data_IF_844391093000
#
_entry.id   IF_844391093000
#
_cell.length_a   1.000
_cell.length_b   1.000
_cell.length_c   1.000
_cell.angle_alpha   90.00
_cell.angle_beta   90.00
_cell.angle_gamma   90.00
#
_symmetry.space_group_name_H-M   'P 1'
#
loop_
_entity.id
_entity.type
_entity.pdbx_description
1 polymer ?
#
# COMPACT_ATOMS: atom_id res chain seq x y z
N UNK A 1 11.40 25.39 26.34
CA UNK A 1 12.33 26.32 25.21
C UNK A 1 13.89 26.36 25.42
N UNK A 2 14.51 26.43 26.50
CA UNK A 2 15.92 26.40 27.32
C UNK A 2 16.20 25.13 27.41
N UNK A 3 15.64 23.98 27.74
CA UNK A 3 15.91 22.43 27.54
C UNK A 3 16.65 22.22 26.11
N UNK A 4 15.99 22.45 25.14
CA UNK A 4 15.94 21.96 23.74
C UNK A 4 17.01 22.77 23.14
N UNK A 5 17.59 24.31 23.38
CA UNK A 5 18.29 25.23 23.39
C UNK A 5 19.71 24.30 24.37
N UNK A 6 19.68 23.86 25.03
CA UNK A 6 20.72 23.50 25.99
C UNK A 6 21.25 22.06 25.08
N UNK A 7 20.17 21.26 25.02
CA UNK A 7 20.72 20.29 24.20
C UNK A 7 21.66 20.46 22.86
N UNK A 8 21.34 21.46 22.31
CA UNK A 8 21.95 21.70 20.71
C UNK A 8 23.19 22.48 21.53
N UNK A 9 23.67 22.89 22.55
CA UNK A 9 24.60 23.21 22.65
C UNK A 9 25.96 22.70 23.36
N UNK A 10 25.12 21.65 24.18
CA UNK A 10 25.62 20.55 24.36
C UNK A 10 26.46 19.33 23.36
N UNK A 11 25.31 19.15 22.13
CA UNK A 11 26.23 18.38 21.14
C UNK A 11 27.20 19.25 20.27
N UNK A 12 27.38 20.65 20.01
CA UNK A 12 28.18 21.59 19.60
C UNK A 12 29.13 21.49 20.55
N UNK A 13 29.13 21.73 22.05
CA UNK A 13 30.31 21.28 23.12
C UNK A 13 31.06 20.13 22.83
N UNK A 14 30.20 18.91 22.55
CA UNK A 14 30.88 17.58 22.49
C UNK A 14 31.31 17.90 21.17
N UNK A 15 30.56 17.90 20.10
CA UNK A 15 31.59 18.35 19.05
C UNK A 15 32.91 19.09 18.93
N UNK A 16 33.17 20.14 19.62
CA UNK A 16 34.50 20.74 19.47
C UNK A 16 35.37 20.42 20.51
N UNK A 17 35.02 20.48 21.95
CA UNK A 17 35.60 19.22 22.57
C UNK A 17 36.28 17.91 22.13
N UNK A 18 35.51 17.65 20.87
CA UNK A 18 36.26 16.12 20.53
C UNK A 18 37.38 16.95 19.62
N UNK A 19 36.76 17.70 18.97
CA UNK A 19 37.89 17.98 17.77
C UNK A 19 38.97 18.96 18.51
N UNK A 20 39.15 19.58 19.61
CA UNK A 20 40.23 20.24 20.79
C UNK A 20 40.99 18.67 20.73
N UNK A 21 40.36 17.75 21.30
CA UNK A 21 41.25 16.81 22.15
C UNK A 21 42.01 15.66 21.25
N UNK A 22 41.08 15.62 19.98
CA UNK A 22 42.01 15.05 18.59
C UNK A 22 43.27 16.00 17.91
N UNK A 23 43.31 17.43 18.64
CA UNK A 23 44.42 18.17 18.27
C UNK A 23 45.58 17.82 19.11
N UNK A 24 45.60 17.65 20.24
CA UNK A 24 46.42 17.60 21.43
C UNK A 24 46.34 16.48 22.32
N UNK A 25 45.91 15.59 21.64
CA UNK A 25 46.22 14.19 22.99
C UNK A 25 45.96 12.61 22.21
N UNK A 26 47.34 12.41 22.11
CA UNK A 26 47.44 10.89 21.55
C UNK A 26 46.63 9.84 22.20
N UNK A 27 45.33 10.08 22.26
CA UNK A 27 44.51 8.77 22.77
C UNK A 27 43.84 8.13 21.15
N UNK A 28 44.12 6.64 22.01
CA UNK A 28 43.51 6.29 20.17
C UNK A 28 41.94 6.43 20.23
N UNK A 29 41.74 6.28 19.26
CA UNK A 29 40.00 6.86 18.10
C UNK A 29 39.22 5.88 19.05
N UNK A 30 39.75 4.59 19.28
CA UNK A 30 38.33 3.62 20.17
C UNK A 30 38.36 4.27 21.50
N UNK A 31 39.27 4.43 21.89
CA UNK A 31 38.96 5.13 23.64
C UNK A 31 38.42 6.69 23.36
N UNK A 32 38.41 7.06 22.48
CA UNK A 32 37.50 8.41 22.29
C UNK A 32 35.97 8.08 22.34
N UNK A 33 36.00 7.43 21.20
CA UNK A 33 34.59 7.07 20.63
C UNK A 33 34.08 6.38 21.89
N UNK A 34 34.89 5.68 22.63
CA UNK A 34 34.17 4.87 23.84
C UNK A 34 33.75 5.83 24.71
N UNK A 35 34.73 7.04 24.99
CA UNK A 35 34.09 7.70 25.87
C UNK A 35 32.89 8.69 25.53
N UNK A 36 32.65 8.83 24.21
CA UNK A 36 31.90 9.44 23.76
C UNK A 36 30.28 8.36 23.85
N UNK A 37 30.76 7.15 23.71
CA UNK A 37 29.30 6.36 23.99
C UNK A 37 28.96 6.15 25.29
N UNK A 38 29.99 6.19 26.33
CA UNK A 38 30.00 6.36 27.57
C UNK A 38 28.74 7.21 27.75
N UNK A 39 29.15 8.65 27.49
CA UNK A 39 28.75 9.98 27.57
C UNK A 39 27.20 9.95 27.39
N UNK A 40 26.92 9.00 25.96
CA UNK A 40 25.74 8.55 25.64
C UNK A 40 24.66 7.66 26.40
N UNK A 41 25.27 7.05 27.41
CA UNK A 41 24.83 5.91 28.17
C UNK A 41 24.55 6.96 29.26
N UNK A 42 25.64 7.50 30.38
CA UNK A 42 25.33 8.40 31.13
C UNK A 42 23.71 8.95 31.31
N UNK A 43 24.14 9.83 29.56
CA UNK A 43 22.13 10.40 29.68
C UNK A 43 21.33 10.10 29.65
N UNK A 44 21.23 8.84 28.85
CA UNK A 44 20.17 7.54 29.05
C UNK A 44 19.84 7.22 30.41
N UNK A 45 20.73 6.84 31.51
CA UNK A 45 20.63 6.37 32.56
C UNK A 45 20.40 7.81 33.32
N UNK A 46 20.38 9.13 33.66
CA UNK A 46 20.20 10.14 34.27
C UNK A 46 18.75 10.64 33.80
N UNK A 47 18.43 10.22 32.75
CA UNK A 47 17.05 10.95 31.63
C UNK A 47 15.96 9.69 32.54
N UNK A 48 16.19 8.46 32.52
CA UNK A 48 15.76 7.01 33.28
C UNK A 48 15.64 7.63 34.95
N UNK A 49 16.70 8.14 35.55
CA UNK A 49 16.55 8.25 36.84
C UNK A 49 15.28 9.85 37.11
N UNK A 50 15.56 10.42 36.16
CA UNK A 50 14.11 11.41 35.98
C UNK A 50 13.16 11.66 35.86
N UNK A 51 13.07 10.49 35.26
CA UNK A 51 11.53 10.24 34.31
C UNK A 51 10.38 10.06 35.59
N UNK A 52 10.39 10.32 36.92
CA UNK A 52 9.39 10.68 37.74
C UNK A 52 9.31 11.91 38.06
N UNK A 53 9.81 12.81 38.18
CA UNK A 53 10.32 14.20 38.62
C UNK A 53 10.08 15.17 37.43
N UNK A 54 10.48 15.27 36.45
CA UNK A 54 10.80 15.87 35.45
C UNK A 54 10.56 14.96 34.59
N UNK A 55 9.49 14.50 33.69
CA UNK A 55 9.24 13.19 32.47
C UNK A 55 9.87 14.21 30.96
N UNK A 56 9.64 15.63 31.40
CA UNK A 56 9.45 16.48 29.86
C UNK A 56 11.05 16.16 28.84
N UNK A 57 12.07 16.70 30.73
CA UNK A 57 13.68 16.81 30.16
C UNK A 57 14.29 15.64 30.26
N UNK A 58 13.50 14.34 31.39
CA UNK A 58 14.12 13.51 30.70
C UNK A 58 13.72 12.52 29.53
N UNK A 59 13.14 12.26 28.94
CA UNK A 59 13.07 12.00 27.44
C UNK A 59 13.78 13.10 26.50
N UNK A 60 13.90 14.55 26.80
CA UNK A 60 15.06 14.87 26.22
C UNK A 60 16.41 14.44 26.27
N UNK A 61 16.37 14.70 27.76
CA UNK A 61 18.17 13.72 27.77
C UNK A 61 18.29 11.93 26.81
N UNK A 62 17.27 11.54 27.45
CA UNK A 62 17.17 10.41 26.86
C UNK A 62 17.35 10.45 25.36
N UNK A 63 17.00 11.11 24.47
CA UNK A 63 17.07 11.35 23.46
C UNK A 63 18.30 11.66 22.60
N UNK A 64 18.41 12.76 22.89
CA UNK A 64 20.00 13.17 23.22
C UNK A 64 21.46 12.08 23.54
N UNK A 65 20.99 11.10 24.19
CA UNK A 65 21.25 9.98 24.55
C UNK A 65 21.64 9.15 23.44
N UNK A 66 20.30 8.83 23.27
CA UNK A 66 20.10 8.21 21.73
C UNK A 66 21.01 8.40 20.46
N UNK A 67 20.98 9.79 20.35
CA UNK A 67 21.45 10.21 19.51
C UNK A 67 22.94 10.28 19.18
N UNK A 68 23.63 10.59 20.52
CA UNK A 68 24.73 10.46 20.55
C UNK A 68 25.28 8.93 20.40
N UNK A 69 24.36 7.88 20.90
CA UNK A 69 25.45 6.28 20.71
C UNK A 69 24.87 6.41 19.00
N UNK A 70 23.96 6.96 18.64
CA UNK A 70 23.65 6.73 17.15
C UNK A 70 24.83 7.36 15.91
N UNK A 71 25.52 8.06 16.50
CA UNK A 71 26.22 9.22 15.57
C UNK A 71 27.70 8.44 16.11
N UNK A 72 27.88 8.13 17.23
CA UNK A 72 29.24 7.11 17.62
C UNK A 72 29.71 5.93 16.63
N UNK A 73 28.14 5.82 16.99
CA UNK A 73 28.34 3.83 15.88
C UNK A 73 29.05 4.26 14.38
N UNK A 74 27.85 5.06 14.24
CA UNK A 74 28.12 5.81 12.83
C UNK A 74 29.49 6.61 12.25
N UNK A 75 30.01 6.71 13.25
CA UNK A 75 31.41 7.66 12.73
C UNK A 75 32.41 6.50 13.24
N UNK A 76 32.06 5.19 14.06
CA UNK A 76 33.36 4.30 14.14
C UNK A 76 33.00 3.44 12.96
N UNK A 77 31.65 3.18 12.24
CA UNK A 77 32.12 2.69 11.49
C UNK A 77 32.32 3.09 9.88
N UNK A 78 32.06 4.36 9.56
CA UNK A 78 32.26 5.22 8.65
C UNK A 78 33.20 6.10 8.64
N UNK A 79 34.32 7.10 9.37
CA UNK A 79 34.91 7.81 9.40
C UNK A 79 36.15 6.91 9.71
N UNK A 80 36.12 5.93 10.59
CA UNK A 80 37.21 5.35 11.29
C UNK A 80 37.85 4.23 11.35
N UNK A 81 36.79 3.78 10.62
CA UNK A 81 36.41 2.20 10.22
C UNK A 81 36.97 1.47 11.01
N UNK A 82 36.42 1.21 12.55
CA UNK A 82 36.86 0.80 13.87
C UNK A 82 36.19 -0.36 14.21
N UNK A 83 34.80 -0.06 13.43
CA UNK A 83 33.65 -1.27 13.48
C UNK A 83 33.70 -1.93 11.90
N UNK A 84 33.02 -3.02 12.32
CA UNK A 84 32.94 -3.75 11.12
C UNK A 84 31.33 -3.82 10.82
N UNK A 85 31.04 -4.08 9.73
CA UNK A 85 29.71 -3.55 9.24
C UNK A 85 28.09 -4.07 10.21
N UNK A 86 28.72 -5.80 10.26
CA UNK A 86 27.87 -6.53 11.30
C UNK A 86 27.91 -5.91 12.58
N UNK A 87 28.41 -5.50 13.28
CA UNK A 87 28.84 -5.30 14.76
C UNK A 87 27.96 -4.05 14.74
N UNK A 88 28.28 -3.02 13.72
CA UNK A 88 27.51 -1.56 13.99
C UNK A 88 26.38 -2.30 13.88
N UNK A 89 25.52 -2.57 12.91
CA UNK A 89 24.17 -2.91 12.38
C UNK A 89 23.80 -3.45 14.40
N UNK A 90 24.39 -4.60 15.08
CA UNK A 90 23.91 -5.04 15.93
C UNK A 90 23.81 -3.73 17.36
N UNK A 91 24.80 -3.10 16.94
CA UNK A 91 24.59 -1.95 17.92
C UNK A 91 23.72 -1.24 17.77
N UNK A 92 23.53 -0.43 16.49
CA UNK A 92 22.57 0.54 15.97
C UNK A 92 20.94 -0.25 16.30
N UNK A 93 20.73 -1.33 16.36
CA UNK A 93 19.73 -2.54 16.46
C UNK A 93 19.32 -2.21 18.22
N UNK A 94 20.78 -2.51 18.63
CA UNK A 94 20.37 -2.35 20.27
C UNK A 94 20.26 -0.98 21.22
N UNK A 95 20.58 0.26 20.34
CA UNK A 95 20.19 1.49 20.23
C UNK A 95 18.96 1.54 20.61
N UNK A 96 18.60 1.46 19.22
CA UNK A 96 16.59 1.60 18.78
C UNK A 96 15.94 -0.02 19.73
N UNK A 97 16.14 -0.66 20.03
CA UNK A 97 15.64 -1.53 21.25
C UNK A 97 15.14 -0.85 22.29
N UNK A 98 16.64 -0.64 22.93
CA UNK A 98 17.03 0.39 23.96
C UNK A 98 15.36 1.34 24.04
N UNK A 99 15.91 2.43 22.56
CA UNK A 99 15.01 3.51 22.34
C UNK A 99 13.24 3.23 22.88
N UNK A 100 12.98 2.39 21.95
CA UNK A 100 11.95 1.88 21.72
C UNK A 100 11.49 0.89 22.93
N UNK A 101 11.85 0.15 24.09
CA UNK A 101 11.60 -0.13 25.38
C UNK A 101 11.59 1.57 26.16
N UNK A 102 12.59 2.21 26.62
CA UNK A 102 12.36 3.63 26.66
C UNK A 102 10.86 4.54 26.64
N UNK A 103 10.88 4.47 25.38
CA UNK A 103 9.78 5.27 25.43
C UNK A 103 8.36 4.11 25.25
N UNK A 104 8.39 3.44 25.15
CA UNK A 104 7.32 1.93 25.98
C UNK A 104 6.67 2.50 27.14
N UNK A 105 8.28 2.27 27.85
CA UNK A 105 7.55 2.56 29.77
C UNK A 105 7.81 3.53 30.12
N UNK A 106 7.45 4.96 29.57
CA UNK A 106 7.39 6.15 29.60
C UNK A 106 6.68 6.87 28.74
N UNK A 107 5.53 6.26 28.15
CA UNK A 107 4.99 6.88 27.11
C UNK A 107 5.40 8.37 26.37
N UNK A 108 6.63 7.93 25.94
CA UNK A 108 6.94 9.10 24.98
C UNK A 108 7.40 8.63 23.60
N UNK A 109 6.27 8.82 23.26
CA UNK A 109 6.30 8.87 21.24
C UNK A 109 7.61 9.50 20.84
N UNK A 110 7.97 10.65 21.09
CA UNK A 110 9.39 11.47 20.76
C UNK A 110 10.28 10.64 20.65
N UNK A 111 10.54 10.21 21.87
CA UNK A 111 11.51 8.62 21.86
C UNK A 111 11.99 7.55 20.91
N UNK A 112 10.58 7.16 20.73
CA UNK A 112 10.12 6.27 19.94
C UNK A 112 10.57 6.37 18.09
N UNK A 113 9.57 7.53 17.71
CA UNK A 113 10.30 8.41 16.87
C UNK A 113 11.60 8.60 16.34
N UNK A 114 12.47 8.98 16.88
CA UNK A 114 14.20 9.29 17.28
C UNK A 114 14.63 7.57 16.96
N UNK A 115 14.01 6.66 17.80
CA UNK A 115 14.65 5.25 17.59
C UNK A 115 14.81 5.01 16.02
N UNK A 116 13.30 4.90 15.69
CA UNK A 116 13.08 4.33 14.33
C UNK A 116 13.51 5.29 13.57
N UNK A 117 13.46 6.54 13.12
CA UNK A 117 14.50 7.48 12.17
C UNK A 117 16.22 7.24 12.58
N UNK A 118 16.72 6.89 13.51
CA UNK A 118 18.22 6.58 13.83
C UNK A 118 18.23 5.15 12.90
N UNK A 119 17.47 4.09 13.15
CA UNK A 119 17.61 2.85 12.74
C UNK A 119 17.22 2.82 11.24
N UNK A 120 16.45 3.18 11.12
CA UNK A 120 16.13 3.38 9.61
C UNK A 120 17.22 4.17 8.88
N UNK A 121 17.74 5.31 9.50
CA UNK A 121 18.81 5.88 8.77
C UNK A 121 19.95 4.93 8.61
N UNK A 122 20.26 3.91 9.21
CA UNK A 122 21.65 3.41 9.61
C UNK A 122 22.05 2.71 8.57
N UNK A 123 21.60 1.71 8.06
CA UNK A 123 21.82 1.25 6.52
C UNK A 123 22.22 2.51 5.60
N UNK A 124 21.72 3.37 5.47
CA UNK A 124 22.09 4.66 4.60
C UNK A 124 23.27 5.49 4.47
N UNK A 125 23.24 5.07 5.82
CA UNK A 125 24.80 5.83 6.62
C UNK A 125 25.64 4.34 6.22
N UNK A 126 25.65 3.11 6.81
CA UNK A 126 26.14 2.13 6.50
C UNK A 126 27.06 1.26 4.92
N UNK A 127 26.21 1.81 4.16
CA UNK A 127 25.93 1.39 2.73
C UNK A 127 27.64 1.01 2.41
N UNK A 128 27.97 0.12 2.59
CA UNK A 128 29.17 -1.06 2.27
C UNK A 128 28.75 -2.63 1.89
N UNK A 129 28.69 -2.82 1.09
CA UNK A 129 28.71 -4.58 0.25
C UNK A 129 27.63 -5.74 1.01
N UNK A 130 26.61 -5.21 1.85
CA UNK A 130 25.53 -5.94 1.91
C UNK A 130 24.69 -6.04 1.01
N UNK A 131 24.57 -7.32 0.53
CA UNK A 131 23.44 -7.52 -0.38
C UNK A 131 21.96 -7.16 0.06
N UNK A 132 20.77 -6.96 -0.85
CA UNK A 132 19.86 -6.17 -0.54
C UNK A 132 18.96 -7.07 0.91
N UNK A 133 19.06 -8.82 0.84
CA UNK A 133 18.63 -9.72 1.02
C UNK A 133 19.27 -9.15 2.99
N UNK A 134 20.02 -8.92 3.28
CA UNK A 134 20.50 -7.98 4.42
C UNK A 134 19.89 -6.78 4.60
N UNK A 135 20.09 -5.79 3.56
CA UNK A 135 19.23 -4.63 4.07
C UNK A 135 17.77 -5.09 4.36
N UNK A 136 17.00 -5.58 3.82
CA UNK A 136 15.58 -5.94 4.16
C UNK A 136 14.88 -6.77 5.07
N UNK A 137 15.97 -7.66 5.63
CA UNK A 137 16.12 -8.38 6.62
C UNK A 137 15.62 -7.41 7.84
N UNK A 138 17.08 -6.47 8.05
CA UNK A 138 17.43 -5.52 8.67
C UNK A 138 16.00 -4.46 9.02
N UNK A 139 15.25 -3.88 7.76
CA UNK A 139 14.21 -3.38 7.93
C UNK A 139 12.92 -3.69 7.96
N UNK A 140 12.73 -5.01 7.87
CA UNK A 140 11.53 -6.36 8.29
C UNK A 140 11.49 -6.23 9.98
N UNK A 141 12.98 -6.32 10.72
CA UNK A 141 13.09 -6.34 12.42
C UNK A 141 12.51 -5.03 13.16
N UNK A 142 12.91 -3.91 11.37
CA UNK A 142 12.76 -2.86 12.18
C UNK A 142 11.16 -2.60 12.57
N UNK A 143 10.34 -2.55 11.52
CA UNK A 143 8.91 -3.27 11.17
C UNK A 143 8.10 -3.88 12.12
N UNK A 144 9.06 -4.96 12.05
CA UNK A 144 8.28 -5.55 13.30
C UNK A 144 8.43 -5.05 14.89
N UNK A 145 9.48 -4.53 14.98
CA UNK A 145 9.30 -3.70 16.48
C UNK A 145 8.42 -2.41 16.46
N UNK A 146 8.51 -2.20 15.32
CA UNK A 146 7.15 -0.87 15.34
C UNK A 146 5.46 -1.60 14.65
N UNK A 147 5.40 -3.06 14.40
CA UNK A 147 3.88 -3.53 15.21
C UNK A 147 4.09 -3.56 16.52
N UNK A 148 4.72 -4.69 16.95
CA UNK A 148 5.27 -4.63 18.49
C UNK A 148 4.71 -3.58 19.54
N UNK A 149 5.31 -2.26 18.92
CA UNK A 149 4.98 -1.09 19.48
C UNK A 149 3.34 -0.92 19.18
N UNK A 150 3.15 -1.25 17.94
CA UNK A 150 1.54 -1.00 17.90
C UNK A 150 0.45 -1.70 18.41
N UNK A 151 0.92 -2.67 19.08
CA UNK A 151 0.37 -3.96 19.81
C UNK A 151 -0.05 -3.09 21.30
N UNK A 152 1.10 -2.24 21.80
CA UNK A 152 0.96 -1.70 23.02
C UNK A 152 0.26 -0.26 22.91
N UNK A 153 0.59 0.49 22.21
CA UNK A 153 0.28 2.14 22.42
C UNK A 153 0.42 2.19 20.78
N UNK A 154 -0.79 3.46 20.68
CA UNK A 154 -1.80 3.66 19.57
C UNK A 154 -1.08 4.78 18.81
N UNK A 155 0.27 5.17 18.84
CA UNK A 155 1.02 6.00 18.35
C UNK A 155 1.16 6.17 16.96
N UNK A 156 0.14 7.25 16.17
CA UNK A 156 0.07 7.32 15.18
C UNK A 156 0.69 7.69 14.15
N UNK A 157 1.99 8.58 14.71
CA UNK A 157 2.49 9.66 14.14
C UNK A 157 3.74 8.28 13.91
N UNK A 158 4.29 7.44 14.90
CA UNK A 158 5.41 6.58 14.98
C UNK A 158 5.04 5.54 13.68
N UNK A 159 3.73 4.88 13.48
CA UNK A 159 3.63 3.96 12.41
C UNK A 159 3.53 4.40 10.79
N UNK A 160 2.93 6.15 10.75
CA UNK A 160 3.34 6.77 9.62
C UNK A 160 4.70 7.17 8.93
N UNK A 161 5.74 7.38 10.32
CA UNK A 161 7.19 7.38 9.80
C UNK A 161 7.60 6.28 9.90
N UNK A 162 7.36 5.46 10.68
CA UNK A 162 8.02 3.90 9.85
C UNK A 162 7.69 3.49 8.72
N UNK A 163 6.35 3.81 8.22
CA UNK A 163 5.91 3.90 6.47
C UNK A 163 6.48 4.34 5.67
N UNK A 164 7.29 5.84 6.02
CA UNK A 164 7.24 6.49 4.60
C UNK A 164 8.53 6.20 4.90
N UNK A 165 9.54 5.72 6.17
CA UNK A 165 10.61 5.24 5.89
C UNK A 165 11.00 3.81 5.16
N UNK A 166 10.24 2.89 4.90
CA UNK A 166 10.02 1.81 4.47
C UNK A 166 9.95 1.81 3.66
N UNK A 167 9.10 2.83 2.76
CA UNK A 167 8.89 3.58 1.48
C UNK A 167 9.98 3.68 0.94
N UNK A 168 10.50 4.74 1.33
CA UNK A 168 11.29 5.25 0.82
C UNK A 168 12.99 4.54 0.01
N UNK A 169 13.30 3.65 2.01
CA UNK A 169 13.81 2.54 1.34
C UNK A 169 14.14 1.82 0.53
N UNK A 170 12.88 1.45 0.32
CA UNK A 170 12.50 0.09 -1.01
C UNK A 170 12.58 1.40 -2.38
N UNK A 171 12.06 2.12 -2.40
CA UNK A 171 11.87 2.51 -3.72
C UNK A 171 13.23 3.12 -4.10
N UNK A 172 14.40 3.87 -3.21
CA UNK A 172 15.72 4.23 -3.27
C UNK A 172 16.05 3.44 -3.84
N UNK A 173 16.16 1.84 -3.02
CA UNK A 173 16.95 0.71 -3.66
C UNK A 173 16.25 0.23 -4.99
N UNK A 174 15.09 0.34 -5.33
CA UNK A 174 14.82 -0.54 -6.24
C UNK A 174 14.88 0.37 -7.36
N UNK A 175 15.34 2.32 -7.07
CA UNK A 175 15.35 2.68 -8.48
C UNK A 175 17.03 2.88 -8.80
N UNK A 176 17.39 2.21 -7.97
CA UNK A 176 19.27 2.51 -7.74
C UNK A 176 19.85 1.27 -8.01
N UNK A 177 18.92 0.25 -7.65
CA UNK A 177 20.22 -1.19 -7.55
C UNK A 177 19.18 -2.38 -8.20
N UNK A 178 18.31 -2.46 -8.32
CA UNK A 178 17.07 -3.25 -8.75
C UNK A 178 17.15 -4.24 -9.80
N UNK A 179 17.38 -5.36 -10.00
CA UNK A 179 17.68 -5.87 -11.19
C UNK A 179 16.38 -7.35 -10.86
N UNK A 180 16.21 -7.69 -12.59
CA UNK A 180 15.43 -8.26 -12.40
C UNK A 180 15.45 -10.09 -12.27
N UNK A 181 16.70 -10.15 -11.91
CA UNK A 181 17.42 -11.61 -11.01
C UNK A 181 17.10 -11.47 -9.80
N UNK A 182 17.04 -10.33 -8.67
CA UNK A 182 16.58 -10.23 -7.55
C UNK A 182 15.48 -10.50 -7.25
N UNK A 183 14.19 -10.81 -8.38
CA UNK A 183 12.55 -10.67 -8.35
C UNK A 183 12.45 -11.65 -6.83
N UNK A 184 13.09 -12.87 -6.89
CA UNK A 184 12.35 -13.99 -6.17
C UNK A 184 12.97 -13.40 -4.63
N UNK A 185 13.97 -12.90 -4.43
CA UNK A 185 14.53 -12.96 -2.90
C UNK A 185 13.95 -11.20 -2.40
N UNK A 186 12.77 -10.15 -3.49
CA UNK A 186 13.15 -9.03 -2.76
C UNK A 186 11.21 -8.89 -3.38
N UNK A 187 10.54 -9.69 -3.87
CA UNK A 187 9.18 -9.88 -3.62
C UNK A 187 8.18 -10.38 -2.28
N UNK A 188 9.25 -11.50 -1.53
CA UNK A 188 8.87 -11.69 -0.27
C UNK A 188 8.63 -10.53 0.55
N UNK A 189 10.21 -9.73 0.71
CA UNK A 189 10.17 -8.28 1.81
C UNK A 189 8.84 -7.56 1.49
N UNK A 190 8.51 -7.30 0.11
CA UNK A 190 7.30 -6.37 -0.29
C UNK A 190 5.90 -7.26 0.48
N UNK A 191 5.99 -8.35 0.08
CA UNK A 191 4.60 -8.97 0.66
C UNK A 191 4.72 -8.96 2.10
N UNK A 192 5.81 -9.07 2.97
CA UNK A 192 6.07 -8.66 4.38
C UNK A 192 5.43 -7.36 4.99
N UNK A 193 6.58 -6.43 4.45
CA UNK A 193 6.21 -4.91 4.65
C UNK A 193 4.42 -4.94 4.43
N UNK A 194 4.10 -4.98 3.19
CA UNK A 194 2.92 -5.00 3.17
C UNK A 194 1.75 -5.48 4.34
N UNK A 195 2.42 -6.75 4.66
CA UNK A 195 1.31 -7.69 5.48
C UNK A 195 1.28 -6.94 7.36
N UNK A 196 3.03 -6.09 7.19
CA UNK A 196 3.31 -5.27 8.57
C UNK A 196 2.62 -4.15 9.06
N UNK A 197 1.82 -3.23 7.51
CA UNK A 197 1.81 -1.94 7.52
C UNK A 197 0.10 -2.67 7.53
N UNK A 198 -0.64 -3.44 6.89
CA UNK A 198 -2.22 -3.58 6.85
C UNK A 198 -2.37 -4.14 8.54
N UNK A 199 -1.26 -4.95 9.06
CA UNK A 199 -1.42 -5.55 10.41
C UNK A 199 -1.14 -4.21 11.64
N UNK A 200 -0.56 -2.93 11.43
CA UNK A 200 -0.38 -2.33 11.80
C UNK A 200 -1.30 -1.28 11.60
N UNK A 201 -2.30 -1.15 11.10
CA UNK A 201 -3.45 -0.02 10.46
C UNK A 201 -4.54 -0.88 11.58
N UNK A 202 -4.81 -2.04 11.22
CA UNK A 202 -6.09 -2.95 11.82
C UNK A 202 -5.43 -2.78 13.46
N UNK A 203 -4.54 -2.94 13.86
CA UNK A 203 -4.25 -2.86 15.25
C UNK A 203 -4.65 -1.38 15.97
N UNK A 204 -4.17 -0.59 15.10
CA UNK A 204 -4.18 0.60 15.33
C UNK A 204 -5.81 1.08 15.50
N UNK A 205 -6.81 0.74 14.68
CA UNK A 205 -8.22 0.58 14.81
C UNK A 205 -8.80 0.31 15.59
N UNK A 206 -8.14 -0.50 16.07
CA UNK A 206 -8.54 -1.93 17.69
C UNK A 206 -8.44 -1.09 19.11
N UNK A 207 -7.26 -0.41 18.66
CA UNK A 207 -7.01 -0.17 20.09
C UNK A 207 -7.15 1.42 20.42
N UNK A 208 -7.99 2.23 19.28
CA UNK A 208 -9.04 3.45 19.95
C UNK A 208 -9.85 3.53 20.59
N UNK A 209 -9.86 4.23 21.12
CA UNK A 209 -11.27 4.87 22.15
C UNK A 209 -12.20 4.23 21.28
N UNK A 210 -13.78 4.00 21.56
CA UNK A 210 -14.59 3.92 20.81
C UNK A 210 -15.38 5.43 20.36
N UNK A 211 -15.15 6.63 20.47
CA UNK A 211 -15.27 8.10 20.16
C UNK A 211 -14.40 7.85 18.94
N UNK A 212 -13.36 7.61 18.72
CA UNK A 212 -12.01 7.70 17.76
C UNK A 212 -12.64 6.38 16.62
N UNK A 213 -12.85 5.91 16.70
CA UNK A 213 -13.14 4.57 15.97
C UNK A 213 -14.04 5.13 14.85
N UNK A 214 -14.84 6.37 14.72
CA UNK A 214 -15.35 6.30 13.41
C UNK A 214 -14.46 6.98 12.54
N UNK A 215 -13.33 7.38 13.09
CA UNK A 215 -11.93 7.81 11.81
C UNK A 215 -11.45 6.99 11.66
N UNK A 216 -11.08 6.74 10.17
CA UNK A 216 -9.95 5.46 9.76
C UNK A 216 -8.80 6.25 9.56
N UNK A 217 -7.61 5.66 9.79
CA UNK A 217 -6.51 6.09 9.11
C UNK A 217 -6.05 6.23 8.04
N UNK A 218 -6.63 7.22 6.88
CA UNK A 218 -6.91 6.95 5.35
C UNK A 218 -5.50 6.62 5.32
N UNK A 219 -4.42 7.35 5.73
CA UNK A 219 -3.15 7.52 5.25
C UNK A 219 -2.43 6.04 5.27
N UNK A 220 -2.54 5.05 6.34
CA UNK A 220 -1.94 3.80 6.17
C UNK A 220 -3.25 2.70 5.65
N UNK A 221 -4.55 2.95 5.69
CA UNK A 221 -5.29 1.80 5.08
C UNK A 221 -5.35 1.97 3.50
N UNK A 222 -5.67 3.50 3.05
CA UNK A 222 -5.02 3.12 1.39
C UNK A 222 -3.84 3.70 1.40
N UNK A 223 -2.96 4.15 1.59
CA UNK A 223 -1.76 4.62 1.43
C UNK A 223 -1.07 3.36 1.41
N UNK A 224 -1.04 2.22 2.08
CA UNK A 224 -0.56 1.36 2.48
C UNK A 224 -0.99 0.19 0.64
N UNK A 225 -2.03 -0.57 0.29
CA UNK A 225 -2.21 -0.58 -0.83
C UNK A 225 -1.64 -0.07 -2.05
N UNK A 226 -2.09 1.22 -2.26
CA UNK A 226 -1.22 1.94 -3.10
C UNK A 226 -0.13 1.78 -3.35
N UNK A 227 0.65 2.25 -2.40
CA UNK A 227 1.99 1.95 -2.65
C UNK A 227 2.29 0.48 -3.11
N UNK A 228 2.19 -0.13 -2.28
CA UNK A 228 2.29 -1.85 -2.54
C UNK A 228 2.37 -2.22 -3.75
N UNK A 229 1.34 -1.68 -4.72
CA UNK A 229 0.74 -2.05 -5.93
C UNK A 229 1.39 -0.83 -7.03
N UNK A 230 2.21 0.08 -6.69
CA UNK A 230 2.84 0.64 -7.59
C UNK A 230 4.60 -0.29 -7.50
N UNK A 231 5.00 -0.38 -5.84
CA UNK A 231 6.16 -0.68 -6.11
C UNK A 231 6.19 -2.83 -6.73
N UNK A 232 5.14 -3.36 -6.10
CA UNK A 232 4.89 -4.24 -7.36
C UNK A 232 4.82 -4.16 -8.85
N UNK A 233 4.17 -3.05 -9.14
CA UNK A 233 4.16 -3.23 -10.32
C UNK A 233 5.15 -3.16 -10.97
N UNK A 234 6.45 -1.83 -10.33
CA UNK A 234 7.76 -1.81 -11.32
C UNK A 234 8.40 -2.91 -10.65
N UNK A 235 8.35 -3.83 -9.90
CA UNK A 235 9.04 -5.35 -9.14
C UNK A 235 8.77 -6.49 -10.43
N UNK A 236 7.67 -6.24 -11.04
CA UNK A 236 6.94 -7.59 -11.78
C UNK A 236 7.26 -7.24 -13.35
N UNK A 237 7.96 -6.15 -13.45
CA UNK A 237 7.61 -5.27 -15.19
C UNK A 237 8.44 -5.96 -16.17
N UNK A 238 7.55 -6.87 -16.91
CA UNK A 238 8.07 -7.81 -17.44
C UNK A 238 7.76 -9.24 -17.50
N UNK A 239 6.71 -9.50 -16.25
CA UNK A 239 6.10 -10.96 -15.95
C UNK A 239 4.78 -11.13 -15.98
N UNK A 240 4.31 -12.02 -17.39
CA UNK A 240 3.24 -11.90 -17.71
C UNK A 240 2.62 -12.57 -16.11
N UNK A 241 0.78 -11.92 -16.22
CA UNK A 241 -0.15 -12.02 -15.00
C UNK A 241 0.24 -12.11 -13.74
N UNK A 242 1.61 -11.54 -13.43
CA UNK A 242 2.34 -11.64 -12.27
C UNK A 242 1.33 -10.48 -11.23
N UNK A 243 1.00 -9.12 -11.50
CA UNK A 243 0.58 -8.07 -11.07
C UNK A 243 -1.26 -8.50 -10.72
N UNK A 244 -1.72 -9.57 -11.87
CA UNK A 244 -3.22 -9.48 -11.85
C UNK A 244 -3.02 -10.82 -10.36
N UNK A 245 -1.97 -11.57 -10.31
CA UNK A 245 -2.14 -12.37 -9.29
C UNK A 245 -1.72 -12.14 -7.90
N UNK A 246 -0.99 -10.58 -8.10
CA UNK A 246 -0.40 -9.72 -6.69
C UNK A 246 -2.21 -9.23 -6.38
N UNK A 247 -2.76 -8.82 -7.63
CA UNK A 247 -4.13 -7.94 -7.22
C UNK A 247 -4.94 -9.00 -6.66
N UNK A 248 -5.27 -10.03 -7.56
CA UNK A 248 -6.27 -11.26 -6.77
C UNK A 248 -5.54 -11.74 -5.44
N UNK A 249 -4.27 -11.96 -4.90
CA UNK A 249 -4.07 -12.21 -3.50
C UNK A 249 -4.59 -11.04 -2.46
N UNK A 250 -3.76 -9.75 -2.89
CA UNK A 250 -5.07 -8.70 -2.08
C UNK A 250 -5.83 -8.73 -2.04
N UNK A 251 -7.22 -8.86 -3.43
CA UNK A 251 -8.51 -8.94 -2.90
C UNK A 251 -8.87 -9.81 -1.75
N UNK A 252 -8.31 -11.20 -1.93
CA UNK A 252 -8.45 -12.47 -0.74
C UNK A 252 -8.43 -11.95 0.83
N UNK A 253 -7.00 -10.87 0.80
CA UNK A 253 -6.94 -10.21 2.09
C UNK A 253 -7.32 -9.81 2.70
N UNK A 254 -7.46 -8.84 1.79
CA UNK A 254 -8.66 -7.76 2.47
C UNK A 254 -10.28 -8.24 2.80
N UNK A 255 -10.68 -9.44 1.77
CA UNK A 255 -11.90 -9.58 1.67
C UNK A 255 -12.13 -10.85 3.23
N UNK A 256 -10.76 -11.39 3.58
CA UNK A 256 -10.79 -12.09 5.04
C UNK A 256 -10.69 -11.19 5.86
N UNK A 257 -10.09 -10.26 5.95
CA UNK A 257 -9.86 -9.36 7.24
C UNK A 257 -11.50 -8.35 7.26
N UNK A 258 -12.17 -7.78 6.13
CA UNK A 258 -13.18 -7.66 6.45
C UNK A 258 -14.15 -8.33 7.12
N UNK A 259 -14.30 -9.27 6.57
CA UNK A 259 -15.22 -10.82 7.46
C UNK A 259 -14.64 -10.72 8.52
N UNK A 260 -13.76 -11.29 9.11
CA UNK A 260 -12.73 -11.28 10.50
C UNK A 260 -13.50 -10.29 11.24
N UNK A 261 -12.96 -9.08 10.77
CA UNK A 261 -13.40 -7.77 11.76
C UNK A 261 -14.75 -7.60 11.95
N UNK A 262 -16.04 -8.21 11.25
CA UNK A 262 -17.17 -7.39 10.81
C UNK A 262 -18.10 -8.76 11.58
N UNK A 263 -17.48 -10.02 12.26
CA UNK A 263 -18.14 -11.18 13.32
C UNK A 263 -17.57 -10.56 14.77
N UNK A 264 -16.69 -9.74 15.00
CA UNK A 264 -16.03 -9.78 15.92
C UNK A 264 -16.68 -8.35 17.17
N UNK A 265 -16.39 -7.17 16.21
CA UNK A 265 -16.70 -6.20 16.97
C UNK A 265 -17.97 -4.93 16.52
N UNK A 266 -19.24 -4.75 17.06
CA UNK A 266 -19.70 -3.84 16.55
C UNK A 266 -19.02 -2.82 16.69
N UNK A 267 -18.89 -1.17 16.14
CA UNK A 267 -18.36 -0.38 16.29
C UNK A 267 -17.02 0.00 15.49
N UNK A 268 -16.45 -1.24 14.43
CA UNK A 268 -15.41 -1.21 13.30
C UNK A 268 -16.23 -0.92 11.96
N UNK A 269 -17.23 -0.63 11.94
CA UNK A 269 -17.95 -0.44 10.45
C UNK A 269 -17.46 0.06 9.57
N UNK A 270 -16.69 1.43 9.48
CA UNK A 270 -15.89 2.19 8.44
C UNK A 270 -14.53 1.30 8.26
N UNK A 271 -14.40 0.53 9.42
CA UNK A 271 -12.79 -0.13 8.37
C UNK A 271 -12.98 -1.18 7.82
N UNK A 272 -14.04 -2.18 8.10
CA UNK A 272 -15.42 -3.39 7.35
C UNK A 272 -15.27 -2.72 5.93
N UNK A 273 -15.86 -1.13 6.18
CA UNK A 273 -16.49 -1.30 5.05
C UNK A 273 -15.44 -0.85 3.90
N UNK A 274 -13.92 -0.01 4.16
CA UNK A 274 -12.94 0.34 3.67
C UNK A 274 -12.26 -1.15 3.04
N UNK A 275 -12.35 -2.09 3.65
CA UNK A 275 -11.15 -3.23 3.61
C UNK A 275 -12.26 -3.91 3.00
N UNK A 276 -13.45 -4.22 2.83
CA UNK A 276 -14.40 -4.67 1.66
C UNK A 276 -14.71 -3.94 0.19
N UNK A 277 -14.34 -2.50 0.09
CA UNK A 277 -14.04 -2.13 -0.58
C UNK A 277 -12.61 -1.84 -1.25
N UNK A 278 -11.69 -2.27 -0.60
CA UNK A 278 -10.27 -2.36 -1.11
C UNK A 278 -10.53 -3.81 -1.90
N UNK A 279 -10.85 -4.76 -1.14
CA UNK A 279 -10.97 -6.44 -1.89
C UNK A 279 -11.80 -6.42 -3.00
N UNK A 280 -12.77 -5.50 -3.13
CA UNK A 280 -13.90 -5.41 -4.38
C UNK A 280 -12.87 -4.48 -5.33
N UNK A 281 -11.57 -3.62 -5.01
CA UNK A 281 -11.37 -2.47 -6.28
C UNK A 281 -9.98 -3.66 -6.65
N UNK A 282 -9.92 -4.27 -5.62
CA UNK A 282 -8.74 -5.08 -5.88
C UNK A 282 -8.77 -6.57 -6.86
N UNK A 283 -10.08 -6.79 -6.59
CA UNK A 283 -10.64 -7.73 -7.57
C UNK A 283 -11.08 -7.32 -8.95
N UNK A 284 -11.66 -6.24 -9.38
CA UNK A 284 -11.97 -5.72 -10.27
C UNK A 284 -10.56 -5.70 -11.07
N UNK A 285 -9.72 -5.30 -10.40
CA UNK A 285 -8.51 -4.67 -10.84
C UNK A 285 -7.37 -5.92 -11.46
N UNK A 286 -7.67 -7.19 -10.70
CA UNK A 286 -7.37 -8.23 -11.12
C UNK A 286 -7.64 -8.85 -12.51
N UNK A 287 -8.97 -8.41 -12.70
CA UNK A 287 -9.67 -8.70 -14.33
C UNK A 287 -8.50 -8.46 -15.82
N UNK A 288 -8.50 -7.05 -15.32
CA UNK A 288 -7.92 -6.25 -17.01
C UNK A 288 -6.40 -6.69 -16.75
N UNK A 289 -5.60 -6.44 -15.66
CA UNK A 289 -4.01 -7.47 -15.74
C UNK A 289 -3.87 -9.02 -15.95
N UNK A 290 -5.08 -9.39 -16.16
CA UNK A 290 -5.05 -11.35 -16.31
C UNK A 290 -5.54 -11.16 -17.49
N UNK A 291 -6.46 -10.58 -18.35
CA UNK A 291 -7.13 -10.70 -19.39
C UNK A 291 -6.76 -9.89 -20.29
N UNK A 292 -6.60 -10.12 -21.77
CA UNK A 292 -7.04 -9.07 -23.16
C UNK A 292 -8.01 -8.14 -22.90
N UNK A 293 -7.76 -6.85 -23.18
CA UNK A 293 -9.04 -5.83 -23.29
C UNK A 293 -10.40 -6.29 -23.68
N UNK A 294 -10.20 -7.19 -24.64
CA UNK A 294 -12.02 -7.70 -25.29
C UNK A 294 -12.54 -8.89 -24.04
N UNK A 295 -11.72 -9.68 -23.28
CA UNK A 295 -11.86 -10.34 -22.36
C UNK A 295 -12.21 -9.59 -20.68
N UNK A 296 -11.46 -8.55 -21.09
CA UNK A 296 -11.95 -7.84 -19.73
C UNK A 296 -13.26 -7.16 -20.02
N UNK A 297 -13.30 -6.61 -20.74
CA UNK A 297 -14.50 -5.62 -21.24
C UNK A 297 -15.88 -6.71 -20.50
N UNK A 298 -15.55 -7.85 -21.29
CA UNK A 298 -17.06 -9.46 -21.34
C UNK A 298 -17.21 -9.47 -19.88
N UNK A 299 -15.95 -9.97 -18.84
CA UNK A 299 -15.96 -9.92 -17.48
C UNK A 299 -16.68 -8.59 -16.76
N UNK A 300 -16.32 -7.55 -17.07
CA UNK A 300 -16.88 -6.55 -16.36
C UNK A 300 -18.03 -6.23 -16.39
N UNK A 301 -18.61 -6.53 -17.82
CA UNK A 301 -19.78 -6.04 -18.00
C UNK A 301 -20.85 -7.14 -17.25
N UNK A 302 -20.27 -8.25 -17.13
CA UNK A 302 -21.17 -9.16 -16.30
C UNK A 302 -21.26 -9.38 -14.91
N UNK A 303 -20.25 -8.68 -14.40
CA UNK A 303 -19.62 -8.65 -13.06
C UNK A 303 -20.36 -7.28 -12.65
N UNK A 304 -20.75 -5.89 -13.59
CA UNK A 304 -21.75 -5.05 -13.40
C UNK A 304 -22.62 -5.30 -13.42
N UNK A 305 -23.59 -5.86 -14.00
CA UNK A 305 -25.13 -6.96 -13.90
C UNK A 305 -25.40 -7.68 -12.59
N UNK A 306 -24.62 -8.67 -12.61
CA UNK A 306 -24.29 -9.13 -10.89
C UNK A 306 -24.65 -7.91 -9.77
N UNK A 307 -23.88 -7.14 -10.15
CA UNK A 307 -23.50 -6.15 -9.00
C UNK A 307 -24.81 -5.09 -8.80
N UNK A 308 -24.98 -4.72 -9.87
CA UNK A 308 -27.01 -3.83 -9.94
C UNK A 308 -27.83 -5.03 -9.47
N UNK A 309 -28.15 -6.60 -9.82
CA UNK A 309 -29.05 -7.02 -9.85
C UNK A 309 -29.12 -7.53 -8.03
N UNK A 310 -27.69 -7.79 -7.47
CA UNK A 310 -27.48 -7.98 -6.18
C UNK A 310 -27.95 -6.57 -5.24
N UNK A 311 -27.69 -5.59 -6.15
CA UNK A 311 -27.82 -4.06 -5.25
C UNK A 311 -29.34 -4.44 -4.90
N UNK A 312 -29.80 -4.94 -6.12
CA UNK A 312 -31.51 -4.92 -5.87
C UNK A 312 -31.85 -5.58 -5.03
N UNK A 313 -31.77 -6.76 -4.72
CA UNK A 313 -32.22 -8.06 -3.69
C UNK A 313 -31.50 -7.74 -2.44
N UNK A 314 -30.52 -6.73 -2.08
CA UNK A 314 -30.12 -5.91 -1.24
C UNK A 314 -30.61 -4.84 -0.13
N UNK A 315 -31.30 -4.33 -1.16
CA UNK A 315 -31.92 -2.87 -1.06
C UNK A 315 -30.34 -2.07 -0.95
N UNK A 316 -29.49 -2.08 -1.71
CA UNK A 316 -28.63 -1.43 -1.83
C UNK A 316 -28.22 -0.38 -2.94
N UNK A 317 -28.30 1.07 -2.97
CA UNK A 317 -28.15 1.64 -3.88
C UNK A 317 -27.13 2.06 -4.35
N UNK A 318 -25.77 2.20 -3.68
CA UNK A 318 -24.11 2.16 -3.76
C UNK A 318 -23.92 1.09 -4.59
N UNK A 319 -23.96 -0.01 -4.23
CA UNK A 319 -24.07 -1.24 -4.91
C UNK A 319 -24.44 -0.86 -6.45
N UNK A 320 -25.76 -0.84 -6.99
CA UNK A 320 -26.57 -0.65 -7.82
C UNK A 320 -25.59 0.62 -8.88
N UNK A 321 -25.14 1.78 -8.37
CA UNK A 321 -24.27 2.64 -8.63
C UNK A 321 -22.73 2.00 -9.29
N UNK A 322 -22.66 1.21 -8.49
CA UNK A 322 -20.97 0.91 -8.83
C UNK A 322 -21.03 -0.31 -10.02
N UNK A 323 -22.52 -0.96 -10.27
CA UNK A 323 -22.47 -2.10 -11.00
C UNK A 323 -22.85 -0.98 -12.35
N UNK A 324 -23.61 -0.10 -12.69
CA UNK A 324 -23.67 0.44 -13.72
C UNK A 324 -22.55 1.39 -13.88
N UNK A 325 -21.76 2.06 -13.16
CA UNK A 325 -20.07 2.88 -13.83
C UNK A 325 -19.32 1.71 -14.05
N UNK A 326 -19.72 0.36 -13.17
CA UNK A 326 -18.71 -0.83 -14.62
C UNK A 326 -19.11 -1.35 -15.59
N UNK A 327 -20.46 -1.13 -15.83
CA UNK A 327 -21.04 -1.71 -17.26
C UNK A 327 -20.29 -0.42 -18.22
N UNK A 328 -20.57 0.65 -17.76
CA UNK A 328 -19.79 2.05 -18.78
C UNK A 328 -18.30 1.49 -18.83
N UNK A 329 -17.86 1.64 -18.11
CA UNK A 329 -16.23 1.17 -17.95
C UNK A 329 -16.26 -0.10 -18.77
N UNK A 330 -16.95 -1.06 -19.01
CA UNK A 330 -17.08 -2.28 -19.79
C UNK A 330 -17.03 -1.72 -21.30
N UNK A 331 -18.20 -1.47 -21.65
CA UNK A 331 -18.28 -0.65 -22.87
C UNK A 331 -17.29 0.40 -23.44
N UNK A 332 -16.40 1.31 -22.51
CA UNK A 332 -15.56 1.87 -22.88
C UNK A 332 -14.27 1.03 -23.40
N UNK A 333 -13.71 0.10 -22.17
CA UNK A 333 -12.90 -0.52 -22.50
C UNK A 333 -12.66 -1.38 -23.95
N UNK A 334 -13.78 -1.85 -24.01
CA UNK A 334 -14.40 -2.40 -25.53
C UNK A 334 -14.37 -1.75 -26.24
N UNK A 335 -14.74 -0.73 -26.91
CA UNK A 335 -14.29 0.53 -27.80
C UNK A 335 -13.06 0.87 -28.09
N UNK A 336 -12.28 0.69 -26.74
CA UNK A 336 -10.53 1.33 -27.06
C UNK A 336 -9.78 0.08 -27.54
N UNK A 337 -10.66 -1.04 -26.66
CA UNK A 337 -9.81 -2.36 -27.37
C UNK A 337 -10.37 -2.78 -28.76
N UNK A 338 -11.25 -2.39 -29.02
CA UNK A 338 -11.57 -3.33 -30.53
C UNK A 338 -11.30 -2.06 -31.89
N UNK A 339 -11.01 -0.78 -31.13
CA UNK A 339 -10.33 -0.05 -32.10
C UNK A 339 -8.96 0.16 -32.35
N UNK A 340 -8.27 -0.82 -32.87
CA UNK A 340 -8.47 0.11 -34.79
C UNK A 340 -9.52 -1.43 -35.17
N UNK A 341 -10.40 -1.18 -35.58
CA UNK A 341 -11.46 -1.66 -36.39
C UNK A 341 -10.97 -2.70 -37.61
N UNK A 342 -9.57 -2.90 -37.53
CA UNK A 342 -8.86 -3.41 -38.87
C UNK A 342 -8.50 -4.89 -39.04
N UNK A 343 -8.91 -5.40 -37.65
CA UNK A 343 -8.14 -6.76 -36.94
C UNK A 343 -8.91 -7.75 -37.91
N UNK A 344 -8.23 -8.22 -39.03
CA UNK A 344 -9.00 -9.23 -39.70
C UNK A 344 -8.20 -10.43 -39.72
N UNK A 345 -8.56 -11.25 -38.20
CA UNK A 345 -7.99 -12.61 -37.81
C UNK A 345 -8.47 -13.44 -39.02
N UNK A 346 -7.33 -14.05 -39.17
CA UNK A 346 -7.69 -14.65 -40.50
C UNK A 346 -8.64 -16.11 -39.95
N UNK A 347 -9.60 -16.84 -41.05
CA UNK A 347 -10.63 -17.62 -40.05
C UNK A 347 -12.15 -17.06 -39.25
N UNK A 348 -12.08 -15.67 -38.98
CA UNK A 348 -12.92 -15.33 -38.62
C UNK A 348 -14.19 -15.80 -39.17
N UNK A 349 -15.37 -16.26 -38.36
CA UNK A 349 -16.83 -16.62 -38.47
C UNK A 349 -17.39 -15.41 -38.25
N UNK A 350 -18.77 -15.08 -39.20
CA UNK A 350 -19.77 -14.02 -38.97
C UNK A 350 -20.26 -15.26 -37.60
N UNK A 351 -20.60 -14.16 -36.43
CA UNK A 351 -21.68 -13.82 -35.27
C UNK A 351 -20.44 -15.06 -34.39
N UNK A 352 -19.57 -15.80 -34.56
CA UNK A 352 -18.93 -16.75 -34.04
C UNK A 352 -17.41 -15.55 -33.80
N UNK A 353 -17.11 -14.79 -33.61
CA UNK A 353 -15.96 -13.88 -33.44
C UNK A 353 -16.03 -13.22 -32.08
N UNK A 354 -14.84 -12.95 -31.94
CA UNK A 354 -14.41 -12.57 -30.02
C UNK A 354 -15.31 -10.49 -30.50
N UNK A 355 -14.83 -9.89 -31.58
CA UNK A 355 -15.41 -8.77 -31.15
C UNK A 355 -17.58 -8.66 -31.17
N UNK A 356 -17.61 -9.90 -31.94
CA UNK A 356 -19.28 -9.66 -31.70
C UNK A 356 -19.79 -10.69 -30.55
N UNK A 357 -19.48 -11.36 -30.18
CA UNK A 357 -19.71 -12.28 -28.74
C UNK A 357 -19.20 -11.27 -27.44
N UNK A 358 -18.17 -10.62 -27.77
CA UNK A 358 -17.88 -9.32 -26.81
C UNK A 358 -18.82 -8.75 -26.40
N UNK A 359 -18.94 -7.70 -27.41
CA UNK A 359 -20.42 -6.42 -27.43
C UNK A 359 -21.50 -7.04 -27.29
N UNK A 360 -21.67 -8.55 -27.70
CA UNK A 360 -23.23 -9.53 -27.45
C UNK A 360 -23.23 -9.35 -25.83
N UNK A 361 -22.25 -9.95 -25.02
CA UNK A 361 -21.94 -10.00 -23.52
C UNK A 361 -22.15 -8.25 -23.06
N UNK A 362 -21.75 -7.36 -23.22
CA UNK A 362 -21.90 -6.01 -22.49
C UNK A 362 -23.93 -5.76 -23.40
N UNK A 363 -23.88 -6.07 -24.26
CA UNK A 363 -25.21 -6.00 -24.58
C UNK A 363 -26.13 -6.60 -23.53
N UNK A 364 -26.06 -7.56 -23.61
CA UNK A 364 -26.84 -8.52 -22.65
C UNK A 364 -27.11 -8.59 -21.13
N UNK A 365 -25.50 -7.53 -20.72
CA UNK A 365 -25.61 -6.97 -19.20
C UNK A 365 -26.44 -5.65 -19.21
N UNK A 366 -26.32 -4.98 -20.06
CA UNK A 366 -26.92 -3.74 -19.45
C UNK A 366 -28.87 -4.27 -20.11
N UNK A 367 -28.77 -5.20 -21.11
CA UNK A 367 -30.51 -5.52 -20.66
C UNK A 367 -31.17 -5.96 -19.70
N UNK A 368 -30.18 -6.89 -19.09
CA UNK A 368 -30.34 -7.39 -18.05
C UNK A 368 -30.55 -5.97 -16.66
N UNK A 369 -29.73 -5.66 -16.95
CA UNK A 369 -29.55 -4.46 -15.76
C UNK A 369 -30.82 -4.01 -15.64
N UNK A 370 -31.21 -3.35 -16.77
CA UNK A 370 -32.58 -2.50 -17.26
C UNK A 370 -33.60 -3.19 -16.81
N UNK A 371 -33.91 -4.43 -16.96
CA UNK A 371 -34.97 -5.20 -16.95
C UNK A 371 -34.95 -5.38 -15.40
N UNK A 372 -34.11 -5.59 -14.52
CA UNK A 372 -34.12 -5.28 -13.08
C UNK A 372 -34.52 -4.35 -12.55
N UNK A 373 -33.80 -2.91 -13.19
CA UNK A 373 -33.77 -1.91 -12.65
C UNK A 373 -35.79 -1.44 -12.95
N UNK A 374 -35.98 -1.90 -14.32
CA UNK A 374 -37.73 -1.94 -14.33
C UNK A 374 -38.56 -2.61 -13.70
N UNK A 375 -38.23 -3.35 -13.27
CA UNK A 375 -39.21 -4.31 -12.71
C UNK A 375 -39.42 -4.41 -11.13
N UNK A 376 -38.35 -4.06 -10.80
CA UNK A 376 -38.21 -3.73 -8.89
C UNK A 376 -39.24 -2.56 -8.51
N UNK A 377 -39.61 -2.62 -7.27
CA UNK A 377 -40.99 -1.83 -6.81
C UNK A 377 -39.71 -0.86 -5.99
N UNK A 378 -38.69 -1.57 -5.37
CA UNK A 378 -37.84 -0.61 -4.09
C UNK A 378 -36.94 -0.24 -4.86
N UNK A 379 -36.89 0.71 -6.02
CA UNK A 379 -35.59 1.96 -6.40
C UNK A 379 -36.47 2.82 -6.52
N UNK A 380 -35.29 3.80 -6.25
CA UNK A 380 -35.23 5.04 -6.11
C UNK A 380 -36.46 5.97 -7.41
N UNK A 381 -36.49 7.02 -6.95
CA UNK A 381 -37.18 7.89 -8.73
C UNK A 381 -35.91 8.01 -9.62
N UNK A 382 -34.48 8.70 -9.66
CA UNK A 382 -33.98 8.57 -10.33
C UNK A 382 -33.52 7.20 -11.16
N UNK A 383 -33.39 6.20 -10.20
CA UNK A 383 -32.64 4.79 -10.86
C UNK A 383 -34.13 4.05 -12.13
N UNK A 384 -34.91 4.48 -11.95
CA UNK A 384 -35.98 4.56 -12.47
C UNK A 384 -36.01 5.36 -13.79
N UNK A 385 -35.61 6.28 -13.80
CA UNK A 385 -35.24 7.47 -14.66
C UNK A 385 -34.37 6.78 -15.60
N UNK A 386 -32.97 6.21 -15.16
CA UNK A 386 -31.87 5.84 -15.62
C UNK A 386 -31.77 4.67 -16.39
N UNK A 387 -32.94 3.85 -16.03
CA UNK A 387 -33.30 2.45 -16.50
C UNK A 387 -33.85 2.17 -18.30
N UNK A 388 -34.30 3.30 -18.37
CA UNK A 388 -34.47 3.52 -19.98
C UNK A 388 -32.67 4.11 -20.80
N UNK A 389 -32.67 4.90 -20.42
CA UNK A 389 -30.76 4.58 -20.60
C UNK A 389 -30.18 3.48 -20.43
N UNK A 390 -30.10 2.74 -19.71
CA UNK A 390 -29.18 1.82 -19.63
C UNK A 390 -29.94 0.70 -20.60
N UNK A 391 -31.43 0.36 -21.16
CA UNK A 391 -32.13 -0.37 -22.04
C UNK A 391 -31.45 0.41 -23.75
N UNK A 392 -31.46 1.38 -23.34
CA UNK A 392 -30.71 2.10 -24.75
C UNK A 392 -29.63 1.48 -24.89
N UNK A 393 -28.70 1.60 -24.02
CA UNK A 393 -27.07 1.44 -24.15
C UNK A 393 -27.00 0.04 -24.35
N UNK A 394 -27.89 -1.05 -24.06
CA UNK A 394 -27.74 -2.18 -24.27
C UNK A 394 -28.29 -3.01 -26.30
N UNK A 395 -29.47 -2.06 -26.40
CA UNK A 395 -29.84 -1.93 -27.58
C UNK A 395 -28.69 -1.60 -28.20
N UNK A 396 -28.12 -0.39 -27.78
CA UNK A 396 -27.08 0.03 -29.15
C UNK A 396 -25.33 -0.90 -29.49
N UNK A 397 -25.57 -1.14 -27.93
CA UNK A 397 -24.27 -2.54 -28.39
C UNK A 397 -24.56 -3.32 -29.39
N UNK A 398 -26.11 -4.23 -29.32
CA UNK A 398 -26.11 -5.03 -29.77
C UNK A 398 -26.55 -4.65 -31.43
N UNK A 399 -27.13 -3.31 -31.38
CA UNK A 399 -26.98 -3.21 -33.24
C UNK A 399 -25.74 -2.53 -33.53
N UNK A 400 -24.84 -2.40 -32.55
CA UNK A 400 -23.58 -1.97 -33.22
C UNK A 400 -22.82 -3.19 -33.29
N UNK A 401 -22.96 -4.07 -33.23
CA UNK A 401 -22.40 -5.20 -32.85
C UNK A 401 -22.99 -6.24 -34.25
N UNK A 402 -23.96 -6.03 -34.52
CA UNK A 402 -24.71 -6.54 -35.61
C UNK A 402 -24.12 -5.73 -37.02
N UNK A 403 -24.14 -4.40 -36.88
CA UNK A 403 -23.28 -3.75 -37.74
C UNK A 403 -22.45 -3.95 -38.15
N UNK A 404 -21.60 -4.09 -37.45
CA UNK A 404 -20.24 -4.09 -37.40
C UNK A 404 -19.90 -5.57 -38.44
N UNK A 405 -20.36 -6.82 -37.89
CA UNK A 405 -20.17 -8.29 -38.63
C UNK A 405 -20.51 -8.32 -39.54
N UNK A 406 -22.28 -7.56 -40.03
CA UNK A 406 -22.42 -7.29 -41.69
C UNK A 406 -21.50 -6.18 -42.67
N UNK A 407 -21.06 -5.19 -41.79
CA UNK A 407 -19.72 -4.67 -42.46
C UNK A 407 -18.87 -5.39 -43.48
N UNK A 408 -18.25 -6.64 -41.97
CA UNK A 408 -17.02 -7.39 -42.04
C UNK A 408 -17.14 -8.58 -42.82
N UNK A 409 -18.16 -9.10 -42.99
CA UNK A 409 -18.80 -10.32 -43.66
C UNK A 409 -19.86 -10.31 -44.92
N UNK A 410 -20.34 -9.40 -45.29
CA UNK A 410 -21.36 -9.11 -46.42
C UNK A 410 -20.76 -7.83 -47.53
N UNK A 411 -21.21 -8.55 -47.88
CA UNK A 411 -21.16 -7.68 -49.29
C UNK A 411 -21.90 -6.24 -49.64
N UNK A 412 -21.39 -5.09 -49.93
CA UNK A 412 -21.66 -3.57 -49.66
C UNK A 412 -23.45 -3.53 -50.25
N UNK A 413 -23.48 -4.67 -51.49
CA UNK A 413 -25.07 -4.16 -52.12
C UNK A 413 -26.15 -5.28 -51.36
N UNK A 414 -25.90 -5.80 -50.31
CA UNK A 414 -26.54 -6.49 -49.51
C UNK A 414 -26.84 -5.86 -48.06
N UNK A 415 -26.04 -5.22 -47.82
CA UNK A 415 -25.94 -4.74 -46.31
C UNK A 415 -27.39 -4.38 -45.56
N UNK A 416 -28.28 -3.49 -46.34
CA UNK A 416 -29.69 -3.22 -45.80
C UNK A 416 -30.79 -4.64 -45.62
N UNK A 417 -30.86 -5.46 -46.46
CA UNK A 417 -31.24 -6.54 -47.03
C UNK A 417 -30.78 -7.15 -45.58
N UNK A 418 -29.57 -7.75 -45.09
CA UNK A 418 -28.86 -8.40 -44.38
C UNK A 418 -29.50 -7.84 -43.01
N UNK A 419 -29.32 -6.43 -42.82
CA UNK A 419 -29.80 -5.65 -41.56
C UNK A 419 -31.37 -5.83 -41.10
N UNK A 420 -32.26 -6.07 -42.48
CA UNK A 420 -33.62 -5.84 -41.80
C UNK A 420 -33.96 -7.46 -41.33
N UNK A 421 -33.04 -8.63 -41.65
CA UNK A 421 -33.28 -9.73 -41.45
C UNK A 421 -32.76 -9.73 -39.83
N UNK A 422 -31.85 -8.75 -39.09
CA UNK A 422 -31.05 -8.91 -37.96
C UNK A 422 -31.88 -8.38 -37.25
N UNK A 423 -32.74 -7.35 -37.42
CA UNK A 423 -33.91 -6.62 -36.58
C UNK A 423 -34.89 -7.16 -36.33
#
# INVERSE_FOLDING_TARGET
MLARVGVVVLFIGVAFLLKYASERVTIPIEARLAAVALGGLVLLAFGWRLRMRRAGYAVTLQGAGAGILYLTVFAALRLYAVLSPPTAFALLLGVGALSSFLAIRQDAMALAVLGVLGGFGAPLLAASGGGHVLLFSYYAMLNAAILAIAWFKAWRLLNVVGFVCTVIAAALWGVTTYRAEDFGTTEPFLILFFLFYVAIATLYALRRSLELRRYVDVTLVFGTPLVAAGLQDALVHGIDRALAWSAAGASVIYALLARLLRAERPGMRLLVEAFAALAIVFATLAVPLALDARLTSSAWALEGAAIVWMGVRQAHPSARVVGLLLQVAAGGAFAVGVAPWGDRSPGALPIANSAYLGALIVACAGLTSAYVLSHTSAIRRWERAVAPVVFAWGVAWWLGAGWHDIERFVASGSHIAVLAVFL
#
